data_IF_259193711806
#
_entry.id   IF_259193711806
#
_cell.length_a   1.000
_cell.length_b   1.000
_cell.length_c   1.000
_cell.angle_alpha   90.00
_cell.angle_beta   90.00
_cell.angle_gamma   90.00
#
_symmetry.space_group_name_H-M   'P 1'
#
loop_
_entity.id
_entity.type
_entity.pdbx_description
1 polymer ?
#
# COMPACT_ATOMS: atom_id res chain seq x y z
N UNK A 1 25.00 4.35 19.04
CA UNK A 1 25.29 3.24 18.61
C UNK A 1 25.95 3.88 16.64
N UNK A 2 27.60 3.47 16.58
CA UNK A 2 27.72 3.92 15.55
C UNK A 2 27.32 3.08 13.75
N UNK A 3 26.61 4.04 13.27
CA UNK A 3 26.59 3.50 12.07
C UNK A 3 27.80 3.00 11.04
N UNK A 4 27.66 1.33 10.80
CA UNK A 4 28.65 0.58 10.19
C UNK A 4 28.47 1.49 8.90
N UNK A 5 29.46 1.17 8.33
CA UNK A 5 29.63 1.90 6.94
C UNK A 5 29.52 0.26 6.04
N UNK A 6 28.46 0.62 4.81
CA UNK A 6 28.15 -0.30 3.89
C UNK A 6 28.92 -0.29 2.66
N UNK A 7 29.57 -1.36 2.84
CA UNK A 7 30.71 -1.28 1.72
C UNK A 7 29.61 -1.59 -0.32
N UNK A 8 30.36 -1.28 -0.82
CA UNK A 8 29.81 -1.47 -2.47
C UNK A 8 29.60 -3.04 -2.33
N UNK A 9 30.34 -3.78 -1.93
CA UNK A 9 30.14 -5.25 -2.62
C UNK A 9 28.74 -5.75 -1.41
N UNK A 10 28.32 -5.14 -0.37
CA UNK A 10 27.63 -5.96 0.35
C UNK A 10 25.91 -4.93 0.01
N UNK A 11 26.03 -3.72 -0.98
CA UNK A 11 25.21 -3.32 -1.52
C UNK A 11 25.07 -3.73 -2.81
N UNK A 12 25.61 -4.36 -3.90
CA UNK A 12 25.96 -5.25 -4.85
C UNK A 12 24.93 -6.67 -4.48
N UNK A 13 25.50 -7.37 -3.46
CA UNK A 13 24.69 -8.47 -3.06
C UNK A 13 23.33 -8.40 -2.61
N UNK A 14 22.80 -7.20 -2.05
CA UNK A 14 21.50 -6.61 -2.11
C UNK A 14 20.55 -6.64 -2.81
N UNK A 15 20.97 -5.99 -4.29
CA UNK A 15 20.80 -5.58 -5.44
C UNK A 15 20.09 -6.97 -5.91
N UNK A 16 21.45 -7.90 -6.05
CA UNK A 16 21.05 -8.98 -6.81
C UNK A 16 19.75 -10.21 -5.99
N UNK A 17 19.50 -9.66 -4.93
CA UNK A 17 18.90 -10.59 -4.28
C UNK A 17 17.18 -9.79 -3.99
N UNK A 18 17.45 -8.91 -4.39
CA UNK A 18 15.59 -7.97 -4.77
C UNK A 18 15.63 -8.45 -5.93
N UNK A 19 16.69 -8.59 -7.22
CA UNK A 19 16.02 -8.33 -8.47
C UNK A 19 15.65 -9.90 -8.26
N UNK A 20 16.52 -11.18 -7.79
CA UNK A 20 15.87 -12.37 -7.52
C UNK A 20 14.26 -12.57 -7.27
N UNK A 21 13.71 -11.79 -6.43
CA UNK A 21 12.51 -11.83 -5.73
C UNK A 21 11.67 -11.01 -6.80
N UNK A 22 11.71 -10.18 -7.12
CA UNK A 22 11.02 -9.49 -8.32
C UNK A 22 10.90 -10.41 -9.36
N UNK A 23 11.71 -10.92 -9.71
CA UNK A 23 11.47 -12.13 -10.61
C UNK A 23 10.60 -13.13 -10.37
N UNK A 24 10.73 -13.52 -9.24
CA UNK A 24 9.71 -14.36 -8.00
C UNK A 24 8.22 -14.40 -8.48
N UNK A 25 7.91 -12.74 -7.81
CA UNK A 25 6.58 -11.99 -7.82
C UNK A 25 6.42 -11.63 -9.06
N UNK A 26 7.02 -11.16 -10.48
CA UNK A 26 6.96 -11.17 -12.02
C UNK A 26 6.23 -12.97 -12.38
N UNK A 27 6.68 -13.93 -11.95
CA UNK A 27 6.87 -15.02 -12.48
C UNK A 27 5.90 -15.16 -11.40
N UNK A 28 4.70 -14.59 -10.26
CA UNK A 28 3.61 -15.57 -9.55
C UNK A 28 4.13 -16.65 -8.67
N UNK A 29 5.45 -16.67 -8.43
CA UNK A 29 5.77 -18.14 -7.64
C UNK A 29 5.90 -17.28 -6.15
N UNK A 30 5.33 -16.00 -5.78
CA UNK A 30 6.01 -15.49 -4.31
C UNK A 30 5.51 -16.80 -3.51
N UNK A 31 6.35 -16.65 -2.09
CA UNK A 31 6.17 -17.85 -0.90
C UNK A 31 4.67 -17.31 -0.56
N UNK A 32 4.12 -18.62 0.30
CA UNK A 32 2.90 -17.79 0.86
C UNK A 32 3.06 -16.80 2.07
N UNK A 33 2.56 -16.04 2.59
CA UNK A 33 2.48 -14.51 3.36
C UNK A 33 3.73 -14.08 2.87
N UNK A 34 3.69 -14.06 1.70
CA UNK A 34 4.89 -12.99 1.27
C UNK A 34 3.52 -11.75 0.62
N UNK A 35 3.18 -10.32 1.73
CA UNK A 35 2.60 -9.54 1.77
C UNK A 35 2.67 -8.41 0.81
N UNK A 36 3.57 -8.77 -0.06
CA UNK A 36 4.33 -7.74 -1.28
C UNK A 36 3.63 -8.73 -2.33
N UNK A 37 3.29 -9.66 -2.76
CA UNK A 37 2.32 -10.85 -3.65
C UNK A 37 1.02 -10.40 -3.22
N UNK A 38 0.50 -10.10 -1.96
CA UNK A 38 -1.11 -9.75 -1.33
C UNK A 38 -1.56 -8.88 -2.10
N UNK A 39 -2.06 -8.02 -2.92
CA UNK A 39 -3.08 -6.90 -2.90
C UNK A 39 -3.88 -7.09 -1.93
N UNK A 40 -3.90 -5.82 -0.99
CA UNK A 40 -4.73 -5.56 0.57
C UNK A 40 -6.20 -5.62 -0.46
N UNK A 41 -7.17 -6.39 -0.14
CA UNK A 41 -8.77 -6.17 -0.06
C UNK A 41 -8.73 -4.20 -0.66
N UNK A 42 -9.03 -3.77 -1.76
CA UNK A 42 -9.17 -2.54 -1.81
C UNK A 42 -10.72 -2.48 -0.86
N UNK A 43 -10.84 -1.26 0.10
CA UNK A 43 -12.20 -1.02 0.95
C UNK A 43 -12.71 -0.58 -0.38
N UNK A 44 -13.74 -1.21 -0.80
CA UNK A 44 -15.13 -1.22 -1.74
C UNK A 44 -16.19 -0.04 -1.29
N UNK A 45 -15.49 0.57 -0.21
CA UNK A 45 -17.14 1.88 0.24
C UNK A 45 -17.48 2.55 -0.51
N UNK A 46 -18.55 3.31 -0.50
CA UNK A 46 -18.79 4.67 -1.31
C UNK A 46 -18.07 5.74 -1.25
N UNK A 47 -17.48 6.85 -1.45
CA UNK A 47 -16.96 7.45 -0.95
C UNK A 47 -17.10 9.05 -0.70
N UNK A 48 -17.13 9.63 -0.56
CA UNK A 48 -17.68 11.27 -0.60
C UNK A 48 -17.74 12.05 -1.66
N UNK A 49 -18.60 12.06 -3.02
CA UNK A 49 -18.40 13.26 -3.63
C UNK A 49 -17.55 14.43 -3.68
N UNK A 50 -17.50 15.05 -2.13
CA UNK A 50 -17.04 16.21 -2.06
C UNK A 50 -15.40 16.44 -1.70
N UNK A 51 -15.27 15.16 -0.88
CA UNK A 51 -13.87 14.73 -0.69
C UNK A 51 -12.92 13.73 -1.03
N UNK A 52 -13.73 12.60 -1.46
CA UNK A 52 -12.86 11.28 -2.12
C UNK A 52 -12.76 10.55 -0.71
N UNK A 53 -12.67 11.07 0.29
CA UNK A 53 -12.21 10.04 1.81
C UNK A 53 -14.00 9.33 1.75
N UNK A 54 -13.17 7.74 1.75
CA UNK A 54 -14.90 6.92 2.27
C UNK A 54 -15.62 7.71 3.13
N UNK A 55 -17.14 7.39 2.49
CA UNK A 55 -18.00 8.00 3.17
C UNK A 55 -18.85 7.60 4.04
N UNK A 56 -19.16 8.60 5.06
CA UNK A 56 -19.15 8.60 6.52
C UNK A 56 -20.14 9.43 6.52
N UNK A 57 -21.90 9.46 6.43
CA UNK A 57 -22.82 10.21 6.72
C UNK A 57 -22.85 10.17 8.29
N UNK A 58 -23.48 11.80 8.57
CA UNK A 58 -23.57 12.04 9.99
C UNK A 58 -24.29 13.40 9.64
N UNK A 59 -25.60 13.03 10.30
CA UNK A 59 -26.66 13.88 10.33
C UNK A 59 -27.05 14.70 8.87
N UNK A 60 -27.18 13.48 7.87
CA UNK A 60 -27.20 13.82 6.20
C UNK A 60 -26.32 14.64 5.28
N UNK A 61 -25.46 14.74 6.49
CA UNK A 61 -23.72 15.29 5.50
C UNK A 61 -22.76 14.33 5.52
N UNK A 62 -21.72 14.71 4.78
CA UNK A 62 -20.12 14.13 5.00
C UNK A 62 -19.37 14.46 6.35
N UNK A 63 -19.38 13.55 7.17
CA UNK A 63 -18.95 13.56 8.09
C UNK A 63 -17.44 13.97 8.27
N UNK A 64 -16.52 14.10 6.88
CA UNK A 64 -15.43 14.53 6.91
C UNK A 64 -15.35 16.22 6.54
N UNK A 65 -15.99 16.16 5.53
CA UNK A 65 -15.88 17.78 4.77
C UNK A 65 -17.10 18.38 5.09
N UNK A 66 -18.07 17.89 5.13
CA UNK A 66 -19.40 18.32 6.14
C UNK A 66 -20.81 18.68 4.98
N UNK A 67 -20.26 18.39 3.62
CA UNK A 67 -20.73 18.35 2.30
C UNK A 67 -22.37 17.50 2.53
N UNK A 68 -23.46 18.33 2.02
CA UNK A 68 -24.81 17.39 2.32
C UNK A 68 -25.04 16.04 1.33
N UNK A 69 -25.07 15.72 1.61
CA UNK A 69 -25.49 14.44 0.73
C UNK A 69 -26.50 13.73 0.12
N UNK A 70 -27.53 14.58 0.39
CA UNK A 70 -28.96 14.58 -0.12
C UNK A 70 -29.08 15.58 -0.76
N UNK A 71 -29.38 15.41 -1.93
CA UNK A 71 -29.87 16.84 -2.69
C UNK A 71 -30.49 17.78 -2.20
#
# INVERSE_FOLDING_TARGET
>A
MPRRAVTTGELLARIAALEERVARLEAKRAPPGDGRASSPPRRTGLRCPGCGLPLKKRRGRCAECGRPLEP
#
